data_IF_535269602178
#
_entry.id   IF_535269602178
#
_cell.length_a   1.000
_cell.length_b   1.000
_cell.length_c   1.000
_cell.angle_alpha   90.00
_cell.angle_beta   90.00
_cell.angle_gamma   90.00
#
_symmetry.space_group_name_H-M   'P 1'
#
loop_
_entity.id
_entity.type
_entity.pdbx_description
1 polymer ?
#
# COMPACT_ATOMS: atom_id res chain seq x y z
N UNK A 1 32.48 -1.03 34.07
CA UNK A 1 31.52 -0.42 33.13
C UNK A 1 30.43 -0.48 32.33
N UNK A 2 29.19 0.09 32.85
CA UNK A 2 28.22 -0.32 32.52
C UNK A 2 27.15 0.42 31.17
N UNK A 3 27.08 0.46 30.18
CA UNK A 3 26.82 0.89 28.78
C UNK A 3 24.81 1.12 29.32
N UNK A 4 25.26 2.72 29.24
CA UNK A 4 23.64 3.50 29.19
C UNK A 4 22.80 3.03 28.11
N UNK A 5 21.77 1.66 28.40
CA UNK A 5 21.23 2.01 27.18
C UNK A 5 20.04 2.84 27.28
N UNK A 6 19.54 3.56 25.76
CA UNK A 6 18.67 4.46 25.93
C UNK A 6 17.03 3.12 25.75
N UNK A 7 16.52 3.36 26.79
CA UNK A 7 14.84 2.69 26.45
C UNK A 7 14.30 3.11 25.59
N UNK A 8 14.12 4.61 25.44
CA UNK A 8 13.39 5.44 24.24
C UNK A 8 13.24 4.31 22.81
N UNK A 9 14.95 4.40 22.44
CA UNK A 9 15.22 4.62 21.35
C UNK A 9 15.08 3.02 21.26
N UNK A 10 15.08 2.07 22.12
CA UNK A 10 15.03 0.05 21.98
C UNK A 10 13.16 0.24 21.75
N UNK A 11 12.56 0.87 22.62
CA UNK A 11 11.16 0.43 22.61
C UNK A 11 10.81 1.28 21.20
N UNK A 12 11.60 2.09 20.45
CA UNK A 12 10.95 2.42 18.66
C UNK A 12 11.68 1.67 17.90
N UNK A 13 12.56 1.02 18.52
CA UNK A 13 12.75 0.09 17.36
C UNK A 13 11.93 -1.23 17.64
N UNK A 14 11.69 -1.39 18.45
CA UNK A 14 10.63 -2.82 18.15
C UNK A 14 9.13 -2.31 17.73
N UNK A 15 8.32 -1.02 18.22
CA UNK A 15 7.44 -0.91 17.47
C UNK A 15 7.72 -0.97 16.14
N UNK A 16 9.06 -0.52 15.54
CA UNK A 16 8.84 -0.62 13.96
C UNK A 16 9.07 -1.87 13.65
N UNK A 17 9.76 -2.78 14.22
CA UNK A 17 10.12 -4.27 13.92
C UNK A 17 8.54 -4.81 13.86
N UNK A 18 7.85 -5.02 14.73
CA UNK A 18 6.18 -5.25 14.63
C UNK A 18 5.22 -4.63 13.46
N UNK A 19 5.19 -2.94 13.64
CA UNK A 19 4.78 -2.90 11.83
C UNK A 19 5.32 -3.46 10.90
N UNK A 20 6.53 -3.82 10.70
CA UNK A 20 6.99 -4.29 9.77
C UNK A 20 6.74 -5.87 9.33
N UNK A 21 6.45 -6.56 10.92
CA UNK A 21 6.04 -7.59 10.45
C UNK A 21 4.47 -7.89 10.43
N UNK A 22 3.51 -7.20 11.06
CA UNK A 22 2.46 -6.59 10.48
C UNK A 22 1.87 -6.69 8.92
N UNK A 23 3.38 -5.60 8.04
CA UNK A 23 3.05 -5.03 7.39
C UNK A 23 3.28 -6.44 6.22
N UNK A 24 4.23 -7.16 6.44
CA UNK A 24 4.21 -8.53 5.74
C UNK A 24 3.14 -9.48 6.16
N UNK A 25 2.55 -9.50 7.05
CA UNK A 25 1.23 -10.36 7.31
C UNK A 25 -0.07 -9.72 6.25
N UNK A 26 0.29 -8.55 6.13
CA UNK A 26 -1.15 -8.20 5.57
C UNK A 26 -0.38 -8.14 3.95
N UNK A 27 0.85 -8.57 3.20
CA UNK A 27 1.29 -8.55 2.05
C UNK A 27 0.52 -10.07 1.88
N UNK A 28 0.81 -10.70 2.48
CA UNK A 28 0.40 -12.35 2.72
C UNK A 28 -0.90 -12.70 2.76
N UNK A 29 -1.59 -11.65 3.58
CA UNK A 29 -2.96 -12.41 3.50
C UNK A 29 -3.86 -11.66 2.33
N UNK A 30 -3.79 -9.98 2.32
CA UNK A 30 -4.66 -9.30 1.40
C UNK A 30 -3.61 -9.33 -0.28
N UNK A 31 -2.47 -9.98 -0.16
CA UNK A 31 -1.55 -10.38 -1.67
C UNK A 31 -1.77 -9.10 -2.24
N UNK A 32 -1.91 -8.05 -1.56
CA UNK A 32 -1.66 -6.54 -2.52
C UNK A 32 -1.36 -5.20 -1.77
N UNK A 33 -0.38 -5.06 -1.92
CA UNK A 33 0.34 -3.57 -1.05
C UNK A 33 -0.70 -2.34 -1.42
N UNK A 34 -1.03 -1.31 -0.05
CA UNK A 34 -1.36 0.09 -0.90
C UNK A 34 -1.06 0.70 -1.99
N UNK A 35 0.24 0.70 -1.99
CA UNK A 35 0.76 1.16 -3.64
C UNK A 35 0.38 0.47 -4.94
N UNK A 36 0.58 -1.04 -4.83
CA UNK A 36 0.06 -1.58 -5.59
C UNK A 36 -1.99 -1.70 -6.53
N UNK A 37 -2.27 -1.26 -5.68
CA UNK A 37 -3.93 -1.32 -5.03
C UNK A 37 -4.25 -0.11 -5.79
N UNK A 38 -3.42 1.33 -5.50
CA UNK A 38 -3.22 2.50 -6.16
C UNK A 38 -2.69 2.61 -7.61
N UNK A 39 -2.01 2.00 -8.04
CA UNK A 39 -1.01 1.81 -8.84
C UNK A 39 -2.16 1.44 -10.14
N UNK A 40 -3.16 0.24 -9.74
CA UNK A 40 -3.98 -0.46 -10.61
C UNK A 40 -5.35 0.30 -10.68
N UNK A 41 -5.82 1.11 -9.26
CA UNK A 41 -6.97 1.44 -9.35
C UNK A 41 -6.61 2.73 -10.69
N UNK A 42 -5.22 3.28 -10.44
CA UNK A 42 -4.57 4.68 -11.61
C UNK A 42 -5.08 4.07 -12.97
N UNK A 43 -4.38 2.83 -13.33
CA UNK A 43 -4.32 2.12 -14.66
C UNK A 43 -5.91 1.59 -14.72
N UNK A 44 -6.96 1.42 -14.51
CA UNK A 44 -8.26 1.44 -14.41
C UNK A 44 -9.13 2.34 -14.76
N UNK A 45 -8.65 3.14 -14.09
CA UNK A 45 -8.97 4.41 -14.36
C UNK A 45 -8.60 4.97 -15.77
N UNK A 46 -7.61 5.16 -16.31
CA UNK A 46 -6.85 5.55 -17.67
C UNK A 46 -7.60 4.30 -18.39
N UNK A 47 -7.73 3.29 -18.11
CA UNK A 47 -8.47 2.68 -19.66
C UNK A 47 -9.75 2.81 -19.53
N UNK A 48 -10.15 2.40 -18.94
CA UNK A 48 -11.75 2.94 -18.68
C UNK A 48 -12.22 4.38 -19.51
N UNK A 49 -11.03 5.80 -19.52
CA UNK A 49 -10.87 6.76 -19.96
C UNK A 49 -11.00 6.80 -21.62
N UNK A 50 -10.17 6.00 -21.75
CA UNK A 50 -9.68 5.65 -23.27
C UNK A 50 -10.70 4.91 -23.69
N UNK A 51 -11.30 3.64 -23.39
CA UNK A 51 -12.15 2.91 -23.78
C UNK A 51 -13.54 4.30 -23.99
N UNK A 52 -14.02 5.22 -23.20
CA UNK A 52 -14.92 6.03 -23.51
C UNK A 52 -14.26 6.87 -24.91
N UNK A 53 -13.27 7.10 -24.64
CA UNK A 53 -13.37 8.43 -25.68
C UNK A 53 -13.18 7.82 -26.78
N UNK A 54 -13.09 6.17 -26.89
CA UNK A 54 -13.59 5.22 -28.22
C UNK A 54 -15.12 5.05 -28.55
N UNK A 55 -15.98 5.36 -27.49
CA UNK A 55 -16.98 4.83 -27.74
C UNK A 55 -17.99 5.50 -28.88
N UNK A 56 -18.28 4.93 -29.44
CA UNK A 56 -19.28 5.42 -31.24
C UNK A 56 -20.79 5.47 -30.46
N UNK A 57 -21.27 5.56 -29.53
CA UNK A 57 -22.35 5.94 -29.07
C UNK A 57 -22.47 6.29 -27.33
N UNK A 58 -22.91 7.18 -27.53
CA UNK A 58 -22.58 7.95 -25.80
C UNK A 58 -23.56 6.90 -24.74
N UNK A 59 -22.28 6.50 -23.30
CA UNK A 59 -22.97 5.37 -22.52
C UNK A 59 -24.12 6.23 -21.94
N UNK A 60 -25.46 5.58 -22.08
CA UNK A 60 -25.99 5.98 -21.08
C UNK A 60 -26.23 5.39 -20.18
N UNK A 61 -26.14 6.54 -18.94
CA UNK A 61 -25.81 5.81 -17.42
C UNK A 61 -26.91 5.14 -16.66
#
# INVERSE_FOLDING_TARGET
MGDVVNLKRARKTRARQEAQAEAAENRIRFGRTKAEREAQAAQERLMAQRLDGHARTERED
#
